data_IF_716396015857
#
_entry.id   IF_716396015857
#
_cell.length_a   1.000
_cell.length_b   1.000
_cell.length_c   1.000
_cell.angle_alpha   90.00
_cell.angle_beta   90.00
_cell.angle_gamma   90.00
#
_symmetry.space_group_name_H-M   'P 1'
#
loop_
_entity.id
_entity.type
_entity.pdbx_description
1 polymer ?
#
# COMPACT_ATOMS: atom_id res chain seq x y z
N UNK A 1 -5.74 -8.51 -16.06
CA UNK A 1 -4.97 -7.71 -16.50
C UNK A 1 -5.01 -7.14 -14.91
N UNK A 2 -6.34 -6.29 -14.14
CA UNK A 2 -6.43 -5.67 -12.89
C UNK A 2 -5.90 -6.52 -12.18
N UNK A 3 -6.45 -7.30 -11.92
CA UNK A 3 -6.22 -8.85 -10.86
C UNK A 3 -4.79 -9.09 -10.78
N UNK A 4 -4.04 -9.43 -11.80
CA UNK A 4 -2.23 -9.11 -11.87
C UNK A 4 -1.54 -7.67 -11.59
N UNK A 5 -2.45 -6.97 -10.93
CA UNK A 5 -1.71 -5.75 -10.96
C UNK A 5 -2.15 -5.83 -9.66
N UNK A 6 -3.40 -5.49 -8.89
CA UNK A 6 -3.85 -5.70 -7.63
C UNK A 6 -2.67 -6.94 -6.93
N UNK A 7 -2.51 -8.26 -7.45
CA UNK A 7 -1.26 -9.14 -6.75
C UNK A 7 -0.13 -8.84 -6.81
N UNK A 8 0.22 -8.31 -7.61
CA UNK A 8 1.53 -8.07 -7.71
C UNK A 8 1.97 -6.71 -6.61
N UNK A 9 0.71 -5.64 -6.40
CA UNK A 9 0.91 -4.53 -5.47
C UNK A 9 0.63 -5.62 -4.15
N UNK A 10 0.02 -6.18 -3.81
CA UNK A 10 -0.48 -6.83 -2.49
C UNK A 10 0.66 -7.82 -2.17
N UNK A 11 1.80 -8.53 -3.27
CA UNK A 11 2.91 -8.90 -2.88
C UNK A 11 3.91 -7.94 -2.15
N UNK A 12 3.89 -6.56 -2.53
CA UNK A 12 4.97 -5.70 -2.67
C UNK A 12 4.77 -5.17 -0.99
N UNK A 13 2.77 -5.01 -0.93
CA UNK A 13 2.22 -4.28 0.49
C UNK A 13 3.34 -5.55 1.69
N UNK A 14 2.79 -6.75 1.00
CA UNK A 14 3.51 -8.08 2.00
C UNK A 14 5.22 -8.22 2.24
N UNK A 15 6.15 -7.71 1.11
CA UNK A 15 7.31 -7.60 1.57
C UNK A 15 7.81 -6.61 2.11
N UNK A 16 6.80 -5.43 2.36
CA UNK A 16 7.17 -4.42 3.26
C UNK A 16 6.87 -4.51 4.63
N UNK A 17 5.76 -5.50 4.56
CA UNK A 17 5.14 -5.54 6.10
C UNK A 17 3.88 -4.73 6.28
N UNK A 18 3.28 -4.25 5.27
CA UNK A 18 2.09 -3.56 5.23
C UNK A 18 0.94 -3.75 4.82
N UNK A 19 -0.74 -3.91 5.52
CA UNK A 19 -1.42 -4.05 5.28
C UNK A 19 -2.03 -3.59 3.71
N UNK A 20 -2.07 -4.41 2.76
CA UNK A 20 -2.77 -4.30 1.35
C UNK A 20 -4.34 -3.18 1.43
N UNK A 21 -5.01 -3.64 2.71
CA UNK A 21 -6.13 -3.18 2.88
C UNK A 21 -5.96 -1.33 3.35
N UNK A 22 -5.29 -1.50 4.15
CA UNK A 22 -4.65 0.03 4.63
C UNK A 22 -4.06 1.24 3.36
N UNK A 23 -3.15 0.69 2.54
CA UNK A 23 -2.86 0.91 1.20
C UNK A 23 -3.82 1.53 0.50
N UNK A 24 -5.01 0.49 0.41
CA UNK A 24 -5.85 0.46 -1.16
C UNK A 24 -7.11 1.39 -0.19
N UNK A 25 -6.94 1.64 1.01
CA UNK A 25 -8.17 2.25 2.56
C UNK A 25 -7.35 3.72 1.96
N UNK A 26 -6.26 4.15 2.21
CA UNK A 26 -5.89 5.26 2.09
C UNK A 26 -5.88 6.09 0.45
N UNK A 27 -5.68 5.30 -0.62
CA UNK A 27 -5.81 5.19 -1.94
C UNK A 27 -7.23 5.71 -2.47
N UNK A 28 -8.11 5.03 -1.76
CA UNK A 28 -9.47 5.09 -1.99
C UNK A 28 -10.05 6.37 -1.48
N UNK A 29 -9.50 7.35 -0.58
CA UNK A 29 -10.66 8.00 0.53
C UNK A 29 -10.84 7.31 1.62
N UNK A 30 -10.98 6.14 2.17
CA UNK A 30 -11.77 5.52 2.46
C UNK A 30 -11.05 5.29 3.70
N UNK A 31 -9.88 5.60 4.15
CA UNK A 31 -9.31 5.69 5.37
C UNK A 31 -9.18 7.41 6.35
N UNK A 32 -9.10 7.19 7.40
CA UNK A 32 -9.81 8.17 8.53
C UNK A 32 -8.01 9.31 8.43
N UNK A 33 -8.26 10.36 8.43
CA UNK A 33 -6.94 11.08 8.06
C UNK A 33 -5.70 11.18 8.52
N UNK A 34 -6.34 10.56 9.66
CA UNK A 34 -5.17 10.03 10.54
C UNK A 34 -4.30 8.99 10.15
N UNK A 35 -4.54 7.82 9.66
CA UNK A 35 -4.29 6.67 9.22
C UNK A 35 -3.67 6.70 7.61
N UNK A 36 -2.73 7.78 6.66
CA UNK A 36 -2.02 8.20 5.57
C UNK A 36 -1.24 7.19 5.72
N UNK A 37 -1.35 6.41 4.44
CA UNK A 37 -0.41 5.37 4.32
C UNK A 37 0.09 6.15 3.39
N UNK A 38 1.86 6.08 4.02
CA UNK A 38 2.80 7.00 2.81
C UNK A 38 3.09 6.46 1.54
N UNK A 39 3.46 6.51 0.47
CA UNK A 39 3.33 6.16 -0.73
C UNK A 39 4.20 5.60 -0.92
N UNK A 40 4.00 4.06 -1.55
CA UNK A 40 5.20 2.97 -1.47
C UNK A 40 6.38 3.41 -1.76
N UNK A 41 6.79 4.15 -2.67
CA UNK A 41 8.11 5.06 -3.16
C UNK A 41 9.08 5.24 -1.65
N UNK A 42 8.50 5.94 -0.94
CA UNK A 42 8.93 6.40 0.55
C UNK A 42 8.91 5.10 1.47
N UNK A 43 7.90 4.00 1.53
CA UNK A 43 8.04 3.16 2.37
C UNK A 43 9.38 2.51 1.55
N UNK A 44 9.29 1.71 0.56
CA UNK A 44 10.69 1.59 -0.13
C UNK A 44 12.01 2.12 0.04
N UNK A 45 11.86 3.44 -0.11
CA UNK A 45 13.35 4.07 0.20
C UNK A 45 13.70 4.51 1.48
N UNK A 46 12.28 4.44 3.05
CA UNK A 46 12.61 4.09 4.34
C UNK A 46 12.93 2.64 5.11
N UNK A 47 13.05 1.40 3.67
CA UNK A 47 13.25 0.38 4.66
C UNK A 47 14.66 0.09 4.01
N UNK A 48 15.42 1.01 3.15
CA UNK A 48 16.60 1.02 2.13
C UNK A 48 17.99 1.43 2.93
#
# INVERSE_FOLDING_TARGET
>A
QARDSMLGLMKTCQKLGLSFWHYLGDRLGISDEDHAVAPLASLVAARA
#
